data_IF_822933719829
#
_entry.id   IF_822933719829
#
_cell.length_a   1.000
_cell.length_b   1.000
_cell.length_c   1.000
_cell.angle_alpha   90.00
_cell.angle_beta   90.00
_cell.angle_gamma   90.00
#
_symmetry.space_group_name_H-M   'P 1'
#
loop_
_entity.id
_entity.type
_entity.pdbx_description
1 polymer ?
#
# COMPACT_ATOMS: atom_id res chain seq x y z
N UNK A 1 -15.28 17.35 -16.20
CA UNK A 1 -14.83 15.85 -16.01
C UNK A 1 -15.97 14.50 -16.41
N UNK A 2 -15.12 14.28 -17.46
CA UNK A 2 -16.18 13.01 -18.04
C UNK A 2 -15.71 12.29 -18.15
N UNK A 3 -14.67 11.40 -17.61
CA UNK A 3 -14.25 10.68 -16.91
C UNK A 3 -15.30 9.49 -16.13
N UNK A 4 -15.75 8.40 -16.36
CA UNK A 4 -16.49 7.78 -15.70
C UNK A 4 -15.64 7.17 -14.87
N UNK A 5 -14.19 6.34 -14.78
CA UNK A 5 -13.20 5.59 -13.95
C UNK A 5 -13.40 7.12 -12.87
N UNK A 6 -13.18 8.31 -12.76
CA UNK A 6 -13.26 9.02 -11.64
C UNK A 6 -14.28 9.08 -10.91
N UNK A 7 -16.13 8.83 -11.73
CA UNK A 7 -17.11 8.64 -10.66
C UNK A 7 -17.41 7.23 -9.76
N UNK A 8 -16.86 6.38 -10.63
CA UNK A 8 -16.91 5.22 -10.18
C UNK A 8 -16.19 4.85 -8.75
N UNK A 9 -14.85 5.39 -8.64
CA UNK A 9 -13.64 5.02 -7.58
C UNK A 9 -13.93 6.06 -6.27
N UNK A 10 -14.98 6.59 -6.03
CA UNK A 10 -14.96 7.28 -5.00
C UNK A 10 -14.32 8.60 -4.58
N UNK A 11 -13.64 8.94 -5.91
CA UNK A 11 -12.56 10.03 -5.89
C UNK A 11 -12.53 10.83 -5.06
N UNK A 12 -14.23 12.07 -5.82
CA UNK A 12 -14.38 13.00 -5.60
C UNK A 12 -15.07 12.99 -3.65
N UNK A 13 -15.00 11.91 -3.25
CA UNK A 13 -15.49 11.60 -1.60
C UNK A 13 -13.92 11.71 -0.73
N UNK A 14 -13.08 11.49 -1.65
CA UNK A 14 -11.54 11.92 -0.58
C UNK A 14 -11.50 13.61 -1.11
N UNK A 15 -12.15 14.61 -1.01
CA UNK A 15 -12.11 16.30 -1.15
C UNK A 15 -12.84 16.40 -0.05
N UNK A 16 -13.10 15.51 0.69
CA UNK A 16 -14.09 15.62 2.02
C UNK A 16 -12.98 14.79 3.36
N UNK A 17 -11.87 13.75 2.52
CA UNK A 17 -10.89 13.55 3.93
C UNK A 17 -10.04 14.22 4.05
N UNK A 18 -9.14 14.01 5.04
CA UNK A 18 -7.79 14.42 5.53
C UNK A 18 -6.66 13.72 4.51
N UNK A 19 -7.02 12.81 3.68
CA UNK A 19 -6.23 12.02 2.92
C UNK A 19 -7.11 10.55 2.57
N UNK A 20 -6.62 9.82 1.13
CA UNK A 20 -6.75 9.04 0.56
C UNK A 20 -5.37 7.52 0.49
N UNK A 21 -6.00 6.62 0.86
CA UNK A 21 -5.45 5.36 0.74
C UNK A 21 -5.95 4.76 -0.61
N UNK A 22 -5.21 4.52 -1.48
CA UNK A 22 -5.82 3.85 -3.23
C UNK A 22 -5.39 2.65 -3.41
N UNK A 23 -5.77 1.22 -2.49
CA UNK A 23 -5.06 -0.07 -2.80
C UNK A 23 -5.54 -0.76 -4.32
N UNK A 24 -4.84 -1.34 -4.66
CA UNK A 24 -5.45 -1.92 -5.73
C UNK A 24 -6.76 -2.42 -6.35
N UNK A 25 -7.07 -3.77 -5.44
CA UNK A 25 -8.45 -4.07 -5.55
C UNK A 25 -9.41 -3.89 -4.26
N UNK A 26 -10.50 -4.02 -4.64
CA UNK A 26 -11.06 -3.88 -3.11
C UNK A 26 -11.03 -4.80 -2.46
N UNK A 27 -10.34 -5.78 -2.53
CA UNK A 27 -9.81 -6.63 -1.40
C UNK A 27 -8.45 -6.05 -0.35
N UNK A 28 -7.70 -5.05 -1.12
CA UNK A 28 -7.13 -4.14 -0.26
C UNK A 28 -7.73 -3.17 0.47
N UNK A 29 -8.61 -2.23 -0.68
CA UNK A 29 -9.32 -1.49 0.24
C UNK A 29 -10.01 -1.76 1.56
N UNK A 30 -10.80 -3.10 1.26
CA UNK A 30 -11.54 -3.23 2.58
C UNK A 30 -10.46 -4.09 3.61
N UNK A 31 -9.31 -4.34 3.54
CA UNK A 31 -8.76 -5.31 4.80
C UNK A 31 -7.94 -4.23 5.26
N UNK A 32 -6.78 -3.21 4.27
CA UNK A 32 -6.44 -2.05 5.29
C UNK A 32 -7.59 -1.06 5.66
N UNK A 33 -8.65 -0.73 5.59
CA UNK A 33 -9.60 -0.02 6.10
C UNK A 33 -10.22 -0.62 7.38
N UNK A 34 -10.06 -1.73 7.60
CA UNK A 34 -10.42 -2.35 9.00
C UNK A 34 -9.29 -2.61 9.57
N UNK A 35 -7.61 -3.00 8.95
CA UNK A 35 -6.39 -2.22 9.93
C UNK A 35 -6.55 -1.27 10.31
N UNK A 36 -7.10 -0.12 9.61
CA UNK A 36 -6.96 1.29 10.45
C UNK A 36 -8.14 1.59 11.32
N UNK A 37 -9.29 1.39 10.88
CA UNK A 37 -10.14 1.01 12.41
C UNK A 37 -9.23 0.58 13.38
N UNK A 38 -8.86 -0.85 13.16
CA UNK A 38 -8.88 -1.04 14.62
C UNK A 38 -7.62 -0.62 15.66
N UNK A 39 -6.58 0.35 14.35
CA UNK A 39 -5.76 0.86 15.14
C UNK A 39 -5.84 2.47 15.61
N UNK A 40 -7.46 2.72 14.96
CA UNK A 40 -8.04 4.05 15.44
C UNK A 40 -8.52 3.72 16.65
N UNK A 41 -8.79 2.28 16.99
CA UNK A 41 -9.83 2.09 17.84
C UNK A 41 -8.77 2.37 19.19
N UNK A 42 -7.71 1.47 19.21
CA UNK A 42 -6.87 1.61 20.33
C UNK A 42 -5.75 2.49 20.47
N UNK A 43 -6.11 3.64 19.79
CA UNK A 43 -5.19 4.84 19.59
C UNK A 43 -3.86 4.72 19.21
N UNK A 44 -3.85 3.62 18.23
CA UNK A 44 -2.28 3.27 17.93
C UNK A 44 -1.96 3.77 16.52
N UNK A 45 -1.90 4.72 16.40
CA UNK A 45 -1.63 5.18 15.41
C UNK A 45 -2.29 5.27 13.72
N UNK A 46 -3.52 5.09 13.83
CA UNK A 46 -4.45 5.00 12.92
C UNK A 46 -4.67 6.28 12.16
N UNK A 47 -5.12 6.54 10.95
CA UNK A 47 -5.48 7.61 9.91
C UNK A 47 -6.34 8.11 10.36
N UNK A 48 -7.35 8.80 11.09
CA UNK A 48 -8.61 9.85 11.03
C UNK A 48 -8.75 10.39 9.98
N UNK A 49 -10.27 9.94 9.24
CA UNK A 49 -10.64 10.71 8.34
C UNK A 49 -9.96 10.51 7.54
N UNK A 50 -9.36 8.99 6.64
CA UNK A 50 -8.78 8.62 5.67
C UNK A 50 -10.17 8.12 4.81
N UNK A 51 -10.10 8.32 3.60
CA UNK A 51 -10.85 7.76 2.93
C UNK A 51 -9.98 6.31 2.08
N UNK A 52 -10.39 4.80 2.11
CA UNK A 52 -9.80 3.63 1.85
C UNK A 52 -10.66 3.62 -0.13
N UNK A 53 -9.37 3.56 -1.23
CA UNK A 53 -10.36 3.68 -2.59
C UNK A 53 -9.57 2.16 -3.11
N UNK A 54 -10.13 1.59 -3.97
CA UNK A 54 -10.41 0.56 -5.00
C UNK A 54 -9.67 1.84 -6.48
N UNK A 55 -8.80 1.22 -6.59
CA UNK A 55 -7.75 2.08 -7.98
C UNK A 55 -8.24 0.43 -9.28
N UNK A 56 -8.99 -0.08 -9.04
CA UNK A 56 -9.30 -1.33 -10.02
C UNK A 56 -7.37 -1.77 -10.93
N UNK A 57 -6.85 -2.01 -10.19
CA UNK A 57 -5.55 -2.99 -10.78
C UNK A 57 -4.61 -1.09 -10.64
N UNK A 58 -3.38 -1.19 -10.37
CA UNK A 58 -2.22 -1.12 -9.92
C UNK A 58 -2.16 0.04 -11.28
N UNK A 59 -2.25 -0.45 -12.67
CA UNK A 59 -2.26 0.51 -14.07
C UNK A 59 -2.81 1.85 -13.97
N UNK A 60 -4.28 1.89 -12.65
CA UNK A 60 -5.26 2.93 -12.59
C UNK A 60 -4.63 3.76 -11.56
N UNK A 61 -3.78 2.95 -10.81
CA UNK A 61 -3.20 3.98 -9.86
C UNK A 61 -3.16 5.50 -10.08
N UNK A 62 -2.13 5.73 -11.02
CA UNK A 62 -1.71 6.80 -11.72
C UNK A 62 -2.85 8.13 -11.24
N UNK A 63 -4.35 7.21 -12.39
CA UNK A 63 -5.15 8.39 -12.88
C UNK A 63 -6.06 9.10 -11.22
N UNK A 64 -5.90 8.16 -10.27
CA UNK A 64 -5.82 8.98 -9.16
C UNK A 64 -5.67 9.47 -8.27
N UNK A 65 -4.49 9.24 -8.00
CA UNK A 65 -3.32 9.66 -7.29
C UNK A 65 -2.80 10.95 -7.60
N UNK A 66 -2.90 11.09 -9.18
CA UNK A 66 -2.61 12.41 -9.38
C UNK A 66 -2.97 13.59 -9.42
N UNK A 67 -4.62 13.22 -9.87
CA UNK A 67 -5.59 14.45 -9.61
C UNK A 67 -6.02 14.57 -7.79
N UNK A 68 -5.77 13.64 -7.63
CA UNK A 68 -6.02 14.06 -5.87
C UNK A 68 -4.97 14.96 -5.49
N UNK A 69 -3.62 14.20 -5.84
CA UNK A 69 -2.74 15.36 -5.09
C UNK A 69 -2.82 16.70 -5.46
N UNK A 70 -2.63 17.00 -7.02
CA UNK A 70 -3.12 18.13 -7.85
C UNK A 70 -4.10 19.14 -6.96
N UNK A 71 -4.96 18.26 -6.39
CA UNK A 71 -6.37 18.76 -5.27
C UNK A 71 -5.61 19.24 -3.93
N UNK A 72 -4.42 19.37 -3.49
CA UNK A 72 -3.94 18.98 -2.30
C UNK A 72 -4.13 17.98 -1.64
N UNK A 73 -5.17 17.13 -2.03
CA UNK A 73 -5.40 15.68 -0.96
C UNK A 73 -4.01 14.62 -1.05
N UNK A 74 -3.63 14.79 0.23
CA UNK A 74 -2.41 13.81 0.54
C UNK A 74 -2.98 12.62 -0.16
N UNK A 75 -2.88 11.24 -1.15
CA UNK A 75 -3.60 10.04 -1.84
C UNK A 75 -2.18 9.44 -1.61
N UNK A 76 -2.04 8.62 -0.42
CA UNK A 76 -1.05 7.04 -0.87
C UNK A 76 -1.62 6.06 -1.87
N UNK A 77 -0.33 5.30 -2.51
CA UNK A 77 -0.63 4.24 -3.50
C UNK A 77 -0.31 2.76 -2.51
N UNK A 78 -1.09 2.32 -2.48
CA UNK A 78 -0.60 0.77 -2.46
C UNK A 78 -0.81 0.00 -3.17
N UNK A 79 0.51 -1.03 -3.23
CA UNK A 79 1.21 -1.64 -4.55
C UNK A 79 1.48 -3.42 -4.15
N UNK A 80 1.21 -4.36 -4.38
CA UNK A 80 1.92 -5.04 -4.67
C UNK A 80 3.18 -5.61 -4.91
N UNK A 81 3.83 -5.89 -4.07
CA UNK A 81 5.24 -6.30 -4.72
C UNK A 81 5.80 -6.63 -6.29
N UNK A 82 4.98 -7.32 -6.45
CA UNK A 82 4.97 -7.45 -8.54
C UNK A 82 5.18 -6.46 -9.25
N UNK A 83 5.19 -5.16 -8.54
CA UNK A 83 5.12 -4.07 -8.98
C UNK A 83 6.46 -3.68 -9.84
N UNK A 84 7.89 -4.55 -9.13
CA UNK A 84 8.93 -4.72 -9.37
C UNK A 84 9.21 -5.29 -10.55
N UNK A 85 8.46 -5.73 -11.36
CA UNK A 85 8.86 -6.71 -12.30
C UNK A 85 8.37 -5.18 -13.82
N UNK A 86 7.72 -4.42 -13.54
CA UNK A 86 6.49 -3.37 -14.35
C UNK A 86 7.80 -2.41 -14.72
N UNK A 87 8.04 -2.20 -15.60
CA UNK A 87 9.26 -0.72 -16.37
C UNK A 87 8.01 0.48 -15.79
N UNK A 88 6.52 0.16 -15.88
CA UNK A 88 5.43 1.27 -16.10
C UNK A 88 5.34 1.79 -14.32
N UNK A 89 6.15 1.25 -13.38
CA UNK A 89 6.21 1.54 -12.26
C UNK A 89 6.78 3.31 -12.70
N UNK A 90 7.58 3.37 -13.41
CA UNK A 90 7.45 4.88 -13.69
C UNK A 90 6.84 6.02 -13.37
N UNK A 91 5.67 5.50 -14.12
CA UNK A 91 4.29 6.54 -14.32
C UNK A 91 4.03 6.67 -13.48
N UNK A 92 4.11 5.43 -12.20
CA UNK A 92 2.62 6.10 -10.82
C UNK A 92 3.91 6.97 -10.11
N UNK A 93 5.71 6.56 -10.04
CA UNK A 93 6.33 7.24 -9.94
C UNK A 93 6.28 9.29 -10.24
N UNK A 94 5.50 9.07 -11.41
CA UNK A 94 5.59 10.12 -12.33
C UNK A 94 4.66 11.15 -11.20
N UNK A 95 2.88 10.54 -11.24
CA UNK A 95 2.05 10.69 -10.67
C UNK A 95 2.26 11.08 -8.92
N UNK A 96 3.26 10.44 -8.59
CA UNK A 96 3.42 10.48 -7.20
C UNK A 96 4.34 11.49 -6.85
N UNK A 97 4.38 12.74 -8.06
CA UNK A 97 5.80 13.98 -8.09
C UNK A 97 7.28 13.52 -7.40
N UNK A 98 7.61 12.21 -7.55
CA UNK A 98 9.14 12.11 -8.13
C UNK A 98 10.43 12.53 -8.58
N UNK A 99 10.74 13.41 -8.03
CA UNK A 99 11.60 13.86 -8.82
C UNK A 99 12.64 13.42 -9.77
N UNK A 100 12.51 13.84 -11.47
CA UNK A 100 13.43 12.73 -12.38
C UNK A 100 14.50 12.44 -12.17
N UNK A 101 15.37 13.50 -11.56
CA UNK A 101 16.69 12.97 -11.08
C UNK A 101 16.92 11.17 -10.01
N UNK A 102 15.61 11.24 -9.09
CA UNK A 102 15.48 10.30 -8.47
C UNK A 102 15.02 9.23 -8.90
N UNK A 103 14.18 9.46 -10.42
CA UNK A 103 13.45 8.54 -10.61
C UNK A 103 13.94 7.03 -11.39
N UNK A 104 15.36 7.79 -12.48
CA UNK A 104 16.74 7.08 -12.68
C UNK A 104 17.53 5.66 -11.76
N UNK A 105 17.75 6.85 -10.29
CA UNK A 105 18.33 5.77 -9.34
C UNK A 105 17.33 5.06 -9.14
N UNK A 106 15.89 5.13 -8.94
CA UNK A 106 15.05 4.11 -8.10
C UNK A 106 15.09 2.83 -9.35
N UNK A 107 14.70 3.53 -10.67
CA UNK A 107 14.70 2.32 -11.62
C UNK A 107 15.78 1.35 -11.73
N UNK A 108 17.16 2.08 -10.97
CA UNK A 108 18.27 0.91 -10.81
C UNK A 108 17.80 0.34 -10.25
N UNK A 109 17.33 0.60 -8.43
CA UNK A 109 17.38 -0.10 -7.59
C UNK A 109 15.78 -1.05 -7.91
N UNK A 110 14.78 -0.86 -8.33
CA UNK A 110 14.10 -1.91 -9.09
C UNK A 110 14.70 -2.95 -9.88
N UNK A 111 15.52 -2.66 -10.94
CA UNK A 111 15.92 -3.64 -11.93
C UNK A 111 17.04 -4.68 -11.01
N UNK A 112 17.38 -4.27 -9.92
CA UNK A 112 18.41 -4.98 -9.15
C UNK A 112 17.44 -5.85 -7.99
N UNK A 113 16.48 -4.85 -7.84
CA UNK A 113 15.44 -6.61 -6.94
C UNK A 113 14.62 -7.39 -7.75
N UNK A 114 14.21 -6.91 -9.31
CA UNK A 114 13.75 -7.48 -9.66
C UNK A 114 14.58 -8.43 -10.43
N UNK A 115 16.26 -8.57 -10.79
CA UNK A 115 17.00 -9.55 -11.25
C UNK A 115 17.25 -10.03 -10.13
N UNK A 116 17.00 -9.99 -8.74
CA UNK A 116 17.81 -10.97 -7.71
C UNK A 116 16.28 -11.73 -7.55
N UNK A 117 15.06 -11.55 -7.97
CA UNK A 117 14.03 -12.75 -7.71
C UNK A 117 14.09 -13.75 -8.72
N UNK A 118 14.67 -13.11 -10.26
CA UNK A 118 14.35 -13.67 -11.18
C UNK A 118 16.15 -14.87 -11.82
N UNK A 119 16.75 -14.39 -10.99
CA UNK A 119 17.85 -14.86 -10.37
C UNK A 119 18.07 -16.61 -9.63
N UNK A 120 16.72 -16.15 -8.84
CA UNK A 120 16.62 -17.70 -7.78
C UNK A 120 15.03 -18.21 -8.25
N UNK A 121 14.64 -17.73 -9.42
CA UNK A 121 13.50 -18.30 -9.67
C UNK A 121 12.02 -17.81 -8.86
N UNK A 122 12.34 -17.18 -7.72
CA UNK A 122 11.42 -17.00 -6.76
C UNK A 122 10.94 -15.83 -7.15
N UNK A 123 8.75 -16.07 -7.02
CA UNK A 123 8.03 -15.00 -7.46
C UNK A 123 8.04 -13.89 -6.08
N UNK A 124 7.68 -12.18 -6.82
CA UNK A 124 8.00 -11.38 -5.69
C UNK A 124 6.66 -11.50 -4.57
N UNK A 125 5.57 -12.24 -5.24
CA UNK A 125 4.49 -12.61 -4.74
C UNK A 125 4.66 -13.54 -2.65
N UNK A 126 5.63 -14.14 -3.13
CA UNK A 126 6.42 -14.64 -1.51
C UNK A 126 6.98 -13.54 -0.54
N UNK A 127 7.16 -12.40 -0.83
CA UNK A 127 8.07 -11.29 -0.30
C UNK A 127 9.17 -11.11 -0.44
N UNK A 128 10.19 -9.82 -0.07
CA UNK A 128 11.32 -9.92 0.22
C UNK A 128 12.87 -10.80 0.68
N UNK A 129 11.82 -11.35 2.15
CA UNK A 129 11.83 -12.59 3.13
C UNK A 129 12.11 -13.40 2.33
N UNK A 130 12.16 -14.03 1.02
CA UNK A 130 12.82 -15.19 0.12
C UNK A 130 14.30 -14.32 -0.19
N UNK A 131 14.64 -13.34 -0.27
CA UNK A 131 15.56 -12.65 -0.74
C UNK A 131 17.07 -13.01 0.14
N UNK A 132 18.05 -12.93 -0.50
CA UNK A 132 19.15 -12.78 0.02
C UNK A 132 19.11 -11.69 1.22
N UNK A 133 20.12 -11.56 2.69
CA UNK A 133 20.15 -10.57 3.00
C UNK A 133 20.56 -9.00 2.65
N UNK A 134 21.70 -9.21 1.34
CA UNK A 134 21.92 -8.32 0.58
C UNK A 134 20.97 -7.80 -0.19
N UNK A 135 20.47 -8.63 -0.88
CA UNK A 135 18.90 -8.29 -1.84
C UNK A 135 18.08 -7.94 -1.47
N UNK A 136 17.84 -8.33 -0.10
CA UNK A 136 16.29 -8.03 1.10
C UNK A 136 16.86 -6.62 1.62
N UNK A 137 18.24 -6.03 1.78
CA UNK A 137 18.35 -4.75 2.37
C UNK A 137 18.26 -3.97 0.59
N UNK A 138 18.64 -4.16 -0.30
CA UNK A 138 18.53 -3.26 -1.86
C UNK A 138 16.63 -3.08 -1.97
N UNK A 139 15.74 -3.95 -1.49
CA UNK A 139 14.47 -4.11 -2.08
C UNK A 139 13.77 -2.97 -0.85
N UNK A 140 14.25 -3.23 0.37
CA UNK A 140 14.08 -2.83 1.55
C UNK A 140 14.45 -0.99 1.50
N UNK A 141 15.54 -0.46 0.61
CA UNK A 141 16.06 0.42 0.22
C UNK A 141 14.65 0.89 -0.46
N UNK A 142 14.41 0.49 -1.64
CA UNK A 142 13.68 1.04 -2.68
C UNK A 142 12.76 1.34 -2.28
N UNK A 143 11.80 0.24 -1.19
CA UNK A 143 10.79 0.73 -0.39
C UNK A 143 10.42 1.56 0.17
N UNK A 144 10.99 1.50 1.34
CA UNK A 144 11.90 2.62 1.78
C UNK A 144 12.02 4.31 1.30
N UNK A 145 12.53 4.35 0.22
CA UNK A 145 12.61 5.62 -0.56
C UNK A 145 11.13 5.84 -1.07
N UNK A 146 10.49 5.11 -1.85
CA UNK A 146 9.30 5.06 -2.35
C UNK A 146 7.77 5.46 -1.38
N UNK A 147 8.15 5.18 0.01
CA UNK A 147 6.98 5.24 0.76
C UNK A 147 7.22 6.53 1.07
N UNK A 148 8.36 7.97 1.48
CA UNK A 148 8.50 9.38 1.63
C UNK A 148 7.97 9.58 0.42
N UNK A 149 7.47 9.31 -0.86
CA UNK A 149 7.03 9.82 -1.46
C UNK A 149 5.14 9.09 -1.84
N UNK A 150 4.93 8.58 -0.62
CA UNK A 150 3.47 7.81 -0.69
C UNK A 150 3.41 6.74 -1.90
N UNK A 151 4.52 5.84 -1.45
CA UNK A 151 4.12 4.80 -2.80
C UNK A 151 4.54 3.88 -1.85
N UNK A 152 3.29 2.74 -1.17
CA UNK A 152 3.97 2.08 -0.48
C UNK A 152 3.58 0.70 -1.23
N UNK A 153 4.88 -0.25 -1.14
CA UNK A 153 5.00 -1.61 -1.89
C UNK A 153 4.91 -2.36 -0.55
N UNK A 154 4.04 -3.57 -0.77
CA UNK A 154 3.66 -4.75 -0.15
C UNK A 154 5.24 -5.19 0.50
N UNK A 155 5.76 -5.33 1.08
CA UNK A 155 7.15 -6.00 1.54
C UNK A 155 6.67 -7.66 1.66
N UNK A 156 5.94 -8.17 2.30
CA UNK A 156 5.02 -9.38 2.08
C UNK A 156 5.00 -10.30 0.64
N UNK A 157 4.71 -9.23 -0.35
CA UNK A 157 4.17 -9.78 -1.78
C UNK A 157 2.81 -9.58 -1.87
N UNK A 158 1.79 -9.82 -1.12
CA UNK A 158 0.77 -9.39 -1.67
C UNK A 158 -0.27 -9.19 -0.09
N UNK A 159 -1.17 -8.90 -0.40
CA UNK A 159 -2.06 -8.78 1.28
C UNK A 159 -2.70 -10.14 1.50
N UNK A 160 -2.85 -11.00 0.84
CA UNK A 160 -3.29 -12.43 1.15
C UNK A 160 -1.78 -12.74 2.41
N UNK A 161 -0.67 -12.26 2.48
CA UNK A 161 0.45 -12.66 3.10
C UNK A 161 0.47 -11.96 4.46
N UNK A 162 -0.43 -11.07 4.60
CA UNK A 162 -0.26 -10.17 5.70
C UNK A 162 -1.23 -11.28 7.20
N UNK A 163 -0.64 -10.82 8.57
CA UNK A 163 -0.68 -11.48 9.15
C UNK A 163 -0.69 -13.14 9.06
N UNK A 164 0.63 -13.36 8.60
CA UNK A 164 0.37 -15.05 8.16
C UNK A 164 0.46 -15.91 9.69
N UNK A 165 0.86 -15.59 10.79
CA UNK A 165 0.48 -16.46 12.16
C UNK A 165 -1.39 -16.24 12.36
N UNK A 166 -2.22 -15.90 11.74
CA UNK A 166 -3.80 -16.13 11.85
C UNK A 166 -3.78 -17.76 11.06
N UNK A 167 -3.10 -17.60 10.55
CA UNK A 167 -3.04 -19.01 9.18
C UNK A 167 -4.72 -19.32 8.57
N UNK A 168 -4.98 -18.49 7.85
CA UNK A 168 -6.07 -17.80 6.65
C UNK A 168 -5.77 -19.12 5.58
N UNK A 169 -6.09 -20.20 5.35
CA UNK A 169 -6.01 -21.30 4.35
C UNK A 169 -6.87 -20.97 3.29
N UNK A 170 -7.39 -20.36 2.96
CA UNK A 170 -8.16 -20.17 1.90
C UNK A 170 -8.12 -18.99 0.84
N UNK A 171 -8.70 -19.52 -0.83
CA UNK A 171 -8.76 -19.11 -2.14
C UNK A 171 -8.71 -18.10 -2.15
N UNK A 172 -7.89 -17.02 -3.00
CA UNK A 172 -7.94 -15.61 -3.11
C UNK A 172 -9.80 -14.63 -2.92
N UNK A 173 -10.60 -15.50 -3.52
CA UNK A 173 -11.59 -15.10 -3.72
C UNK A 173 -12.59 -15.64 -2.23
N UNK A 174 -11.89 -16.01 -1.71
CA UNK A 174 -12.88 -16.42 0.13
C UNK A 174 -11.86 -15.64 1.32
N UNK A 175 -10.38 -15.32 1.04
CA UNK A 175 -9.39 -14.92 1.62
C UNK A 175 -9.95 -13.83 2.46
N UNK A 176 -10.47 -12.63 2.08
CA UNK A 176 -10.85 -11.71 3.09
C UNK A 176 -12.06 -11.71 4.43
N UNK A 177 -13.34 -12.43 3.59
CA UNK A 177 -13.79 -13.12 4.13
C UNK A 177 -13.68 -14.08 6.11
N UNK A 178 -12.35 -14.68 5.29
CA UNK A 178 -12.02 -15.85 6.71
C UNK A 178 -10.92 -15.05 7.46
N UNK A 179 -10.65 -13.83 6.75
CA UNK A 179 -9.55 -13.53 7.70
C UNK A 179 -10.30 -12.16 8.26
N UNK A 180 -11.40 -11.76 7.98
CA UNK A 180 -12.44 -11.38 8.79
C UNK A 180 -12.87 -11.89 9.72
N UNK A 181 -13.45 -13.07 9.74
CA UNK A 181 -13.86 -14.26 10.69
C UNK A 181 -12.57 -14.45 11.40
N UNK A 182 -11.22 -14.11 11.18
CA UNK A 182 -10.22 -14.74 12.30
C UNK A 182 -9.83 -13.22 13.05
N UNK A 183 -9.82 -12.20 12.44
CA UNK A 183 -9.93 -10.53 13.15
C UNK A 183 -10.76 -10.79 14.06
N UNK A 184 -11.70 -10.95 14.35
CA UNK A 184 -12.50 -11.54 15.25
C UNK A 184 -13.68 -10.06 14.81
N UNK A 185 -14.86 -9.78 15.46
CA UNK A 185 -15.66 -8.68 15.31
C UNK A 185 -15.87 -8.14 16.84
N UNK A 186 -15.87 -8.70 18.00
CA UNK A 186 -16.20 -8.67 18.88
C UNK A 186 -15.20 -8.03 19.88
N UNK A 187 -14.73 -7.28 20.07
CA UNK A 187 -13.81 -6.78 21.07
C UNK A 187 -13.74 -7.23 22.69
N UNK A 188 -14.71 -7.80 23.17
CA UNK A 188 -15.11 -8.02 24.53
C UNK A 188 -14.65 -9.54 24.42
N UNK A 189 -14.19 -10.10 23.48
CA UNK A 189 -13.48 -11.29 23.36
C UNK A 189 -12.33 -11.62 22.59
N UNK A 190 -12.10 -12.66 23.54
CA UNK A 190 -10.50 -13.20 23.17
C UNK A 190 -9.98 -13.55 22.29
N UNK A 191 -10.63 -13.65 21.12
CA UNK A 191 -10.21 -13.79 19.67
C UNK A 191 -10.26 -13.13 19.03
N UNK A 192 -10.80 -11.43 19.87
CA UNK A 192 -10.03 -10.49 19.43
C UNK A 192 -8.99 -9.60 18.51
N UNK A 193 -8.34 -9.89 17.57
CA UNK A 193 -7.28 -9.61 16.75
C UNK A 193 -7.09 -7.77 17.17
N UNK A 194 -5.55 -7.76 18.20
CA UNK A 194 -5.51 -6.36 18.35
C UNK A 194 -4.61 -6.08 17.85
N UNK A 195 -4.49 -4.50 17.67
CA UNK A 195 -2.74 -3.93 16.80
C UNK A 195 -1.49 -4.48 17.49
N UNK A 196 -0.46 -4.77 16.84
CA UNK A 196 0.70 -5.05 17.39
C UNK A 196 1.66 -3.90 17.07
N UNK A 197 3.05 -4.10 17.07
CA UNK A 197 4.17 -3.40 16.36
C UNK A 197 4.47 -3.76 15.54
N UNK A 198 4.31 -4.95 14.99
CA UNK A 198 5.01 -4.89 13.35
C UNK A 198 4.03 -5.56 12.49
N UNK A 199 4.30 -6.04 11.03
CA UNK A 199 2.93 -6.38 10.23
C UNK A 199 2.83 -5.42 9.63
N UNK A 200 1.38 -5.78 9.32
CA UNK A 200 0.27 -4.84 8.91
C UNK A 200 0.08 -3.43 9.51
N UNK A 201 0.40 -3.49 10.67
CA UNK A 201 0.09 -2.16 11.71
C UNK A 201 0.72 -1.67 11.74
N UNK A 202 1.71 -1.68 11.41
CA UNK A 202 3.55 -0.73 11.25
C UNK A 202 2.98 -0.47 10.05
N UNK A 203 2.82 -0.90 8.97
CA UNK A 203 2.53 -0.95 7.33
C UNK A 203 1.67 0.18 7.37
N UNK A 204 0.52 -0.02 7.84
CA UNK A 204 -0.51 1.10 8.18
C UNK A 204 -0.16 2.56 8.64
N UNK A 205 0.24 2.26 9.70
CA UNK A 205 1.09 3.62 10.62
C UNK A 205 1.84 4.21 9.85
N UNK A 206 2.71 4.01 8.69
CA UNK A 206 3.52 4.40 8.00
C UNK A 206 2.87 5.23 7.25
N UNK A 207 1.85 4.70 6.61
CA UNK A 207 0.70 5.07 5.68
C UNK A 207 0.43 6.24 6.35
N UNK A 208 -0.36 6.07 7.59
CA UNK A 208 -0.57 7.33 8.26
C UNK A 208 0.31 8.30 8.87
N UNK A 209 1.60 8.36 9.14
CA UNK A 209 2.51 9.02 9.38
C UNK A 209 2.61 9.92 7.90
N UNK A 210 2.87 9.48 6.82
CA UNK A 210 2.89 10.04 5.80
C UNK A 210 1.87 10.95 5.17
N UNK A 211 0.32 10.57 5.54
CA UNK A 211 -0.23 11.49 5.14
C UNK A 211 -0.91 12.34 6.11
N UNK A 212 -0.35 12.28 7.02
CA UNK A 212 -0.29 13.54 8.49
C UNK A 212 0.97 14.26 8.22
N UNK A 213 2.39 13.83 8.01
CA UNK A 213 3.17 14.83 7.64
C UNK A 213 2.89 16.00 7.06
N UNK A 214 3.17 17.29 6.89
CA UNK A 214 3.23 18.91 6.62
C UNK A 214 3.93 18.65 5.88
N UNK A 215 5.38 18.44 5.69
CA UNK A 215 6.53 18.11 4.88
C UNK A 215 6.32 17.18 4.15
N UNK A 216 5.29 16.37 4.00
CA UNK A 216 5.62 15.35 2.91
C UNK A 216 5.91 15.35 1.61
N UNK A 217 6.68 14.63 0.75
CA UNK A 217 7.49 14.69 -0.27
C UNK A 217 6.18 13.73 -1.21
N UNK A 218 6.23 14.25 -2.76
CA UNK A 218 5.22 13.26 -3.42
C UNK A 218 4.16 14.40 -3.77
N UNK A 219 4.07 15.54 -3.06
CA UNK A 219 2.93 16.45 -3.77
C UNK A 219 3.77 17.63 -4.61
N UNK A 220 2.74 17.93 -5.34
CA UNK A 220 2.99 18.71 -6.25
C UNK A 220 3.35 19.82 -5.47
N UNK A 221 3.95 21.41 -6.24
CA UNK A 221 4.65 22.21 -5.87
C UNK A 221 3.23 23.52 -5.91
#
# INVERSE_FOLDING_TARGET
MRDPYLRSTGMLDALFHRGAVVGEHDVDRAFYNEINERLLKYSSGGVPNCIFLNGHGWQSLKEIIRPLREMGVPAAAVVDLDVIKRPELADLLEAASVPVGLRSSLGGMRGQADGAFRARKLEPSGGIAQLSAEDCACAEALIKTLEEYGVFIVPVGMVEKWLSSLHVDASKRNWLPAMFARLGSDTDKADYVRPEDGDVWRFVRNIGRWIADARRKGMPA
#
